data_IF_784262741181
#
_entry.id   IF_784262741181
#
_cell.length_a   1.000
_cell.length_b   1.000
_cell.length_c   1.000
_cell.angle_alpha   90.00
_cell.angle_beta   90.00
_cell.angle_gamma   90.00
#
_symmetry.space_group_name_H-M   'P 1'
#
loop_
_entity.id
_entity.type
_entity.pdbx_description
1 polymer ?
#
# COMPACT_ATOMS: atom_id res chain seq x y z
N UNK A 1 33.89 4.56 -29.64
CA UNK A 1 33.13 5.17 -28.95
C UNK A 1 34.14 5.31 -27.67
N UNK A 2 33.70 6.30 -26.54
CA UNK A 2 34.93 6.69 -25.50
C UNK A 2 34.03 6.13 -24.41
N UNK A 3 34.97 6.25 -23.24
CA UNK A 3 35.15 4.69 -21.87
C UNK A 3 34.16 6.33 -21.05
N UNK A 4 33.03 6.08 -20.37
CA UNK A 4 32.20 6.58 -19.77
C UNK A 4 32.68 7.29 -18.58
N UNK A 5 34.05 6.31 -18.00
CA UNK A 5 35.08 5.89 -16.54
C UNK A 5 36.10 7.13 -16.94
N UNK A 6 36.93 6.98 -18.17
CA UNK A 6 38.08 7.52 -18.02
C UNK A 6 38.40 8.22 -19.20
N UNK A 7 36.98 8.28 -19.88
CA UNK A 7 37.12 9.29 -21.23
C UNK A 7 38.12 8.76 -22.44
N UNK A 8 38.92 7.98 -22.44
CA UNK A 8 39.17 7.49 -23.21
C UNK A 8 38.62 6.98 -24.28
N UNK A 9 38.99 7.22 -26.09
CA UNK A 9 38.37 6.29 -27.20
C UNK A 9 38.65 4.92 -26.79
N UNK A 10 37.75 3.93 -27.03
CA UNK A 10 37.65 2.55 -26.94
C UNK A 10 36.40 1.59 -28.02
N UNK A 11 37.07 0.74 -28.58
CA UNK A 11 36.63 -0.09 -29.98
C UNK A 11 35.01 -0.23 -29.20
N UNK A 12 33.94 -0.21 -30.57
CA UNK A 12 32.89 -0.66 -30.11
C UNK A 12 32.19 -1.56 -29.58
N UNK A 13 32.87 -2.86 -29.40
CA UNK A 13 33.01 -4.23 -29.22
C UNK A 13 33.22 -4.19 -28.12
N UNK A 14 33.71 -3.45 -26.83
CA UNK A 14 34.21 -3.54 -25.72
C UNK A 14 33.52 -3.62 -24.84
N UNK A 15 33.83 -5.31 -23.98
CA UNK A 15 32.99 -5.12 -22.85
C UNK A 15 33.30 -4.63 -21.69
N UNK A 16 34.36 -4.54 -21.67
CA UNK A 16 35.56 -3.95 -20.47
C UNK A 16 36.31 -2.93 -21.57
N UNK A 17 36.44 -2.14 -20.43
CA UNK A 17 37.34 -0.77 -21.26
C UNK A 17 38.90 -1.08 -20.87
N UNK A 18 40.38 -1.46 -21.76
CA UNK A 18 41.45 -1.75 -21.70
C UNK A 18 42.19 -1.19 -20.67
N UNK A 19 41.57 0.45 -20.77
CA UNK A 19 42.58 1.11 -20.34
C UNK A 19 42.54 1.45 -18.72
N UNK A 20 41.22 1.18 -18.21
CA UNK A 20 40.87 1.45 -16.47
C UNK A 20 39.93 0.27 -16.15
N UNK A 21 39.82 -0.84 -16.81
CA UNK A 21 38.98 -2.17 -16.39
C UNK A 21 37.69 -1.58 -15.89
N UNK A 22 36.93 -0.40 -16.83
CA UNK A 22 35.59 -0.14 -16.21
C UNK A 22 34.79 -1.32 -17.50
N UNK A 23 33.65 -1.95 -16.41
CA UNK A 23 32.74 -2.38 -17.40
C UNK A 23 31.69 -2.41 -17.85
N UNK A 24 31.70 -1.97 -19.38
CA UNK A 24 30.90 -1.30 -19.98
C UNK A 24 28.82 -2.07 -19.63
N UNK A 25 29.14 -3.44 -20.41
CA UNK A 25 27.93 -4.21 -20.61
C UNK A 25 27.44 -4.63 -19.20
N UNK A 26 28.40 -4.34 -17.40
CA UNK A 26 27.63 -3.56 -16.60
C UNK A 26 26.74 -2.87 -16.34
N UNK A 27 27.32 -1.44 -17.24
CA UNK A 27 26.80 -0.61 -16.89
C UNK A 27 25.53 -0.36 -17.78
N UNK A 28 25.70 -0.95 -18.96
CA UNK A 28 24.40 -0.84 -19.64
C UNK A 28 23.28 -1.86 -18.85
N UNK A 29 23.35 -2.88 -18.33
CA UNK A 29 22.76 -3.73 -17.87
C UNK A 29 21.74 -2.66 -16.86
N UNK A 30 22.53 -1.78 -15.54
CA UNK A 30 21.77 -1.12 -15.03
C UNK A 30 20.60 -0.74 -14.72
N UNK A 31 20.41 -0.31 -16.11
CA UNK A 31 19.13 0.73 -16.25
C UNK A 31 17.84 -0.18 -17.02
N UNK A 32 17.81 -1.36 -16.89
CA UNK A 32 16.20 -2.35 -16.50
C UNK A 32 15.22 -1.67 -15.29
N UNK A 33 14.79 -0.14 -15.59
CA UNK A 33 14.08 -0.08 -14.21
C UNK A 33 12.54 -0.98 -14.76
N UNK A 34 12.27 -1.64 -13.70
CA UNK A 34 10.97 -2.06 -14.26
C UNK A 34 9.83 -1.24 -14.03
N UNK A 35 9.45 -1.20 -14.95
CA UNK A 35 8.52 -0.15 -14.97
C UNK A 35 7.29 -0.75 -14.82
N UNK A 36 6.76 -0.50 -14.03
CA UNK A 36 5.01 -2.02 -13.13
C UNK A 36 4.41 -0.90 -14.00
N UNK A 37 3.96 -1.42 -15.26
CA UNK A 37 2.68 -1.41 -16.32
C UNK A 37 1.50 -1.21 -15.57
N UNK A 38 0.48 -0.01 -15.67
CA UNK A 38 -0.81 -0.61 -15.21
C UNK A 38 -1.64 -1.42 -15.48
N UNK A 39 -2.60 -1.89 -14.86
CA UNK A 39 -3.26 -3.33 -15.20
C UNK A 39 -4.78 -3.19 -16.39
N UNK A 40 -4.25 -3.78 -17.40
CA UNK A 40 -5.22 -4.06 -18.81
C UNK A 40 -6.50 -3.62 -18.37
N UNK A 41 -7.51 -2.82 -18.31
CA UNK A 41 -9.05 -2.66 -18.20
C UNK A 41 -9.65 -1.91 -18.74
N UNK A 42 -10.38 -2.01 -18.93
CA UNK A 42 -11.42 -1.54 -20.14
C UNK A 42 -11.37 0.29 -19.68
N UNK A 43 -11.67 1.08 -21.40
CA UNK A 43 -11.79 2.64 -20.63
C UNK A 43 -12.45 3.01 -19.88
N UNK A 44 -13.62 2.43 -20.06
CA UNK A 44 -15.09 2.86 -18.57
C UNK A 44 -14.49 2.73 -17.43
N UNK A 45 -13.37 1.95 -17.08
CA UNK A 45 -12.85 1.40 -15.53
C UNK A 45 -12.04 2.37 -15.76
N UNK A 46 -10.76 3.31 -16.19
CA UNK A 46 -9.77 3.79 -15.99
C UNK A 46 -10.05 4.51 -15.48
N UNK A 47 -11.21 5.45 -14.70
CA UNK A 47 -11.05 6.17 -13.66
C UNK A 47 -11.32 5.42 -12.36
N UNK A 48 -11.80 4.04 -12.14
CA UNK A 48 -12.19 3.37 -10.84
C UNK A 48 -10.48 2.70 -10.31
N UNK A 49 -9.24 2.85 -11.63
CA UNK A 49 -8.22 2.43 -11.12
C UNK A 49 -7.55 3.53 -9.47
N UNK A 50 -7.73 4.48 -10.29
CA UNK A 50 -7.29 5.72 -9.44
C UNK A 50 -8.56 5.61 -8.41
N UNK A 51 -9.54 5.52 -8.15
CA UNK A 51 -10.70 5.78 -6.91
C UNK A 51 -10.73 4.79 -6.28
N UNK A 52 -10.04 3.40 -6.33
CA UNK A 52 -10.29 2.13 -5.52
C UNK A 52 -9.09 2.58 -4.55
N UNK A 53 -8.05 2.60 -4.79
CA UNK A 53 -6.89 3.03 -3.50
C UNK A 53 -7.09 3.95 -2.50
N UNK A 54 -7.93 4.98 -3.69
CA UNK A 54 -7.81 6.18 -2.65
C UNK A 54 -9.66 6.39 -1.72
N UNK A 55 -10.66 5.32 -2.19
CA UNK A 55 -11.62 4.69 -1.11
C UNK A 55 -11.11 4.14 0.23
N UNK A 56 -10.19 2.91 -0.34
CA UNK A 56 -9.38 2.31 0.50
C UNK A 56 -8.84 3.12 1.99
N UNK A 57 -8.28 4.20 1.51
CA UNK A 57 -7.09 4.54 2.30
C UNK A 57 -8.40 5.32 3.44
N UNK A 58 -9.21 6.11 2.43
CA UNK A 58 -10.18 7.07 3.21
C UNK A 58 -11.07 6.40 3.94
N UNK A 59 -11.53 5.24 3.58
CA UNK A 59 -12.01 4.37 4.77
C UNK A 59 -11.61 3.94 5.71
N UNK A 60 -10.12 3.44 5.70
CA UNK A 60 -9.30 3.09 6.67
C UNK A 60 -9.23 3.57 8.21
N UNK A 61 -8.92 5.43 7.24
CA UNK A 61 -8.66 6.14 8.62
C UNK A 61 -10.23 6.52 9.17
N UNK A 62 -11.54 6.36 8.10
CA UNK A 62 -12.97 6.67 9.13
C UNK A 62 -12.64 5.24 9.54
N UNK A 63 -12.56 4.36 9.58
CA UNK A 63 -12.70 2.66 10.62
C UNK A 63 -11.83 2.86 11.79
N UNK A 64 -10.29 3.70 11.69
CA UNK A 64 -10.09 3.99 12.77
C UNK A 64 -10.20 4.82 13.83
N UNK A 65 -10.53 5.76 13.46
CA UNK A 65 -11.66 7.36 14.19
C UNK A 65 -12.75 6.64 14.66
N UNK A 66 -13.93 5.60 13.78
CA UNK A 66 -14.57 5.08 14.11
C UNK A 66 -14.51 4.24 15.63
N UNK A 67 -13.16 3.60 15.71
CA UNK A 67 -12.31 2.13 16.75
C UNK A 67 -12.58 3.39 17.71
N UNK A 68 -11.85 4.60 17.89
CA UNK A 68 -11.12 5.24 18.93
C UNK A 68 -12.56 5.87 19.54
N UNK A 69 -13.56 6.05 18.65
CA UNK A 69 -14.72 6.06 19.28
C UNK A 69 -15.37 5.52 20.46
N UNK A 70 -15.63 4.22 19.78
CA UNK A 70 -16.07 2.50 20.30
C UNK A 70 -15.55 2.87 21.85
N UNK A 71 -14.08 2.49 21.22
CA UNK A 71 -12.72 2.40 23.01
C UNK A 71 -13.49 3.40 24.04
N UNK A 72 -13.36 4.68 23.27
CA UNK A 72 -13.80 5.44 24.48
C UNK A 72 -15.49 5.85 25.12
N UNK A 73 -15.81 5.00 24.10
CA UNK A 73 -17.92 5.05 24.80
C UNK A 73 -17.36 4.37 25.98
N UNK A 74 -18.47 4.57 27.23
CA UNK A 74 -18.73 4.02 28.24
C UNK A 74 -19.49 2.63 27.89
N UNK A 75 -20.29 2.65 27.26
CA UNK A 75 -21.38 1.75 26.94
C UNK A 75 -21.36 1.71 25.20
N UNK A 76 -21.76 0.31 24.86
CA UNK A 76 -21.66 -0.69 23.99
C UNK A 76 -22.28 0.37 22.91
N UNK A 77 -22.27 1.33 22.42
CA UNK A 77 -23.13 1.78 21.36
C UNK A 77 -22.45 1.23 19.71
N UNK A 78 -24.42 1.00 19.72
CA UNK A 78 -24.15 -0.08 18.41
C UNK A 78 -24.16 0.93 17.20
N UNK A 79 -24.30 1.89 17.03
CA UNK A 79 -23.86 2.44 15.91
C UNK A 79 -22.45 2.93 15.58
N UNK A 80 -21.55 3.14 16.49
CA UNK A 80 -20.40 3.10 16.68
C UNK A 80 -19.34 1.86 16.16
N UNK A 81 -20.25 0.63 16.61
CA UNK A 81 -19.64 -1.06 16.57
C UNK A 81 -20.28 -1.35 14.61
N UNK A 82 -21.34 -0.38 14.22
CA UNK A 82 -21.95 -0.57 12.81
C UNK A 82 -21.16 -0.15 11.79
N UNK A 83 -20.48 1.16 12.06
CA UNK A 83 -19.81 2.44 11.38
C UNK A 83 -17.99 1.68 11.09
N UNK A 84 -17.91 1.04 12.25
CA UNK A 84 -16.27 0.29 12.37
C UNK A 84 -16.87 -0.77 11.75
N UNK A 85 -17.27 -1.43 11.17
CA UNK A 85 -17.66 -3.10 10.77
C UNK A 85 -17.98 -2.28 9.01
N UNK A 86 -18.96 -1.49 8.83
CA UNK A 86 -19.16 -1.01 7.65
C UNK A 86 -17.74 -0.27 6.66
N UNK A 87 -17.42 0.51 7.76
CA UNK A 87 -15.97 1.40 6.92
C UNK A 87 -14.40 0.28 6.54
N UNK A 88 -14.33 -1.06 7.81
CA UNK A 88 -13.61 -2.00 7.44
C UNK A 88 -13.65 -2.71 6.15
N UNK A 89 -15.28 -3.49 6.37
CA UNK A 89 -15.51 -3.97 4.97
C UNK A 89 -15.70 -3.40 3.63
N UNK A 90 -15.64 -1.85 3.49
CA UNK A 90 -15.62 -0.82 2.17
C UNK A 90 -14.02 -0.39 2.40
N UNK A 91 -13.29 -0.73 2.90
CA UNK A 91 -11.98 -0.86 3.09
C UNK A 91 -11.22 -1.72 1.91
N UNK A 92 -11.81 -3.54 2.98
CA UNK A 92 -11.34 -4.38 2.12
C UNK A 92 -11.81 -4.71 0.42
N UNK A 93 -13.35 -4.21 0.92
CA UNK A 93 -13.89 -4.16 -0.63
C UNK A 93 -13.53 -3.79 -1.66
N UNK A 94 -12.55 -2.17 -1.68
CA UNK A 94 -11.90 -1.44 -2.72
C UNK A 94 -10.27 -1.61 -2.41
N UNK A 95 -10.09 -2.37 -1.52
CA UNK A 95 -8.49 -2.58 -1.71
C UNK A 95 -7.93 -4.31 -2.75
N UNK A 96 -8.95 -5.02 -2.50
CA UNK A 96 -8.78 -6.15 -3.04
C UNK A 96 -9.70 -6.01 -4.67
N UNK A 97 -9.86 -4.67 -5.30
CA UNK A 97 -9.57 -4.46 -6.35
C UNK A 97 -8.57 -4.06 -7.23
N UNK A 98 -8.53 -4.38 -8.40
CA UNK A 98 -7.33 -3.87 -8.92
C UNK A 98 -7.34 -2.24 -9.18
N UNK A 99 -6.09 -1.48 -8.51
CA UNK A 99 -6.34 -0.36 -8.73
C UNK A 99 -4.51 -0.01 -9.45
N UNK A 100 -4.32 1.60 -9.89
CA UNK A 100 -3.13 1.81 -10.34
C UNK A 100 -1.64 1.28 -9.47
N UNK A 101 -1.07 1.15 -10.26
CA UNK A 101 0.29 0.32 -9.67
C UNK A 101 1.18 1.49 -8.36
N UNK A 102 0.86 2.45 -8.88
CA UNK A 102 1.50 3.77 -8.16
C UNK A 102 0.93 4.12 -6.87
N UNK A 103 -0.33 3.37 -6.86
CA UNK A 103 -1.55 3.91 -5.95
C UNK A 103 -1.56 2.45 -4.96
N UNK A 104 -1.06 1.33 -5.17
CA UNK A 104 -0.90 0.03 -4.28
C UNK A 104 -0.69 0.45 -2.88
N UNK A 105 0.22 1.57 -2.60
CA UNK A 105 0.91 1.83 -1.38
C UNK A 105 -0.13 2.17 -0.10
N UNK A 106 -1.57 2.81 -0.98
CA UNK A 106 -2.41 3.45 -0.26
C UNK A 106 -3.58 2.85 0.16
N UNK A 107 -3.69 1.79 -0.79
CA UNK A 107 -4.76 0.72 -0.38
C UNK A 107 -3.66 -0.06 0.34
N UNK A 108 -3.17 -0.38 0.58
CA UNK A 108 -2.35 -1.10 1.74
C UNK A 108 -2.12 -0.69 2.82
N UNK A 109 -1.78 0.64 3.46
CA UNK A 109 -2.16 1.52 3.99
C UNK A 109 -3.35 1.43 4.48
N UNK A 110 -4.65 1.34 3.45
CA UNK A 110 -5.82 1.13 4.17
C UNK A 110 -6.30 0.43 4.59
N UNK A 111 -6.19 -0.63 4.35
CA UNK A 111 -5.57 -2.42 4.60
C UNK A 111 -5.25 -2.40 6.41
N UNK A 112 -4.04 -1.77 6.16
CA UNK A 112 -2.97 -1.57 7.71
C UNK A 112 -4.17 -1.29 8.93
N UNK A 113 -4.68 -0.18 8.55
CA UNK A 113 -5.33 0.74 9.55
C UNK A 113 -6.81 0.23 9.50
N UNK A 114 -7.71 -0.94 8.49
CA UNK A 114 -8.14 -2.13 8.88
C UNK A 114 -8.25 -2.95 9.71
N UNK A 115 -7.04 -3.31 10.22
CA UNK A 115 -6.43 -4.38 10.84
C UNK A 115 -6.18 -3.64 12.05
N UNK A 116 -5.47 -2.30 12.34
CA UNK A 116 -5.63 -1.90 13.66
C UNK A 116 -7.04 -1.81 14.16
N UNK A 117 -8.08 -1.13 13.34
CA UNK A 117 -9.79 -1.23 14.08
C UNK A 117 -10.23 -2.13 14.49
N UNK A 118 -9.93 -3.62 13.36
CA UNK A 118 -10.34 -4.75 14.15
C UNK A 118 -9.67 -4.89 15.56
N UNK A 119 -8.12 -5.01 15.36
CA UNK A 119 -7.41 -5.26 16.94
C UNK A 119 -8.00 -4.36 18.16
N UNK A 120 -8.31 -2.87 17.70
CA UNK A 120 -9.30 -2.31 18.75
C UNK A 120 -10.59 -2.92 19.31
N UNK A 121 -11.27 -3.19 18.34
CA UNK A 121 -12.56 -3.73 18.66
C UNK A 121 -12.32 -5.01 19.80
N UNK A 122 -11.22 -6.01 19.17
CA UNK A 122 -11.19 -7.27 19.65
C UNK A 122 -10.85 -6.90 21.61
N UNK A 123 -9.15 -6.10 21.44
CA UNK A 123 -9.16 -5.76 22.74
C UNK A 123 -10.28 -4.65 23.38
N UNK A 124 -10.92 -4.20 22.91
CA UNK A 124 -12.57 -3.68 23.91
C UNK A 124 -13.14 -4.73 24.22
N UNK A 125 -13.72 -5.43 23.70
CA UNK A 125 -14.58 -7.01 23.90
C UNK A 125 -13.69 -7.85 25.02
N UNK A 126 -12.68 -7.96 24.82
CA UNK A 126 -11.57 -8.63 26.06
C UNK A 126 -11.68 -7.83 27.10
N UNK A 127 -11.43 -6.40 26.88
CA UNK A 127 -11.18 -6.14 28.45
C UNK A 127 -12.41 -5.85 29.35
N UNK A 128 -13.86 -5.47 28.28
CA UNK A 128 -15.06 -5.62 29.21
C UNK A 128 -15.29 -7.11 29.40
N UNK A 129 -14.93 -8.59 28.86
CA UNK A 129 -15.47 -9.45 29.76
C UNK A 129 -14.38 -9.76 30.47
N UNK A 130 -13.28 -9.25 30.75
CA UNK A 130 -12.24 -9.78 31.92
C UNK A 130 -12.92 -8.55 33.29
N UNK A 131 -13.46 -7.38 32.97
CA UNK A 131 -14.00 -6.55 33.70
C UNK A 131 -14.97 -6.56 34.12
N UNK A 132 -15.70 -8.02 33.47
CA UNK A 132 -17.51 -8.55 34.42
C UNK A 132 -16.76 -10.14 34.90
N UNK A 133 -15.97 -10.57 34.45
CA UNK A 133 -14.94 -11.83 35.26
C UNK A 133 -14.73 -11.29 36.60
N UNK A 134 -13.73 -10.58 36.71
CA UNK A 134 -12.96 -10.69 38.02
C UNK A 134 -13.33 -8.87 38.65
N UNK A 135 -14.31 -8.03 38.22
CA UNK A 135 -14.72 -7.09 39.21
C UNK A 135 -16.54 -7.24 39.39
#
# INVERSE_FOLDING_TARGET
MKCKSCGKEIAENTSICPNCGFDLEAFGKKQKVIIYEDPEVETSEKASLIDRPILAFIFGILSVISSILFVTSRNIVVLFLAMLISFTYLTFRNASKPGKVKLRPFADVGKVFAYFAIGFLIFKIVFDLLGDLFF
#
